data_IF_306189741015
#
_entry.id   IF_306189741015
#
_cell.length_a   1.000
_cell.length_b   1.000
_cell.length_c   1.000
_cell.angle_alpha   90.00
_cell.angle_beta   90.00
_cell.angle_gamma   90.00
#
_symmetry.space_group_name_H-M   'P 1'
#
loop_
_entity.id
_entity.type
_entity.pdbx_description
1 polymer ?
#
# COMPACT_ATOMS: atom_id res chain seq x y z
N UNK A 1 -13.76 1.24 -12.73
CA UNK A 1 -13.89 0.12 -11.73
C UNK A 1 -14.87 -0.81 -11.86
N UNK A 2 -15.22 -1.77 -10.72
CA UNK A 2 -16.30 -2.48 -10.50
C UNK A 2 -16.68 -2.62 -9.43
N UNK A 3 -18.26 -2.74 -9.34
CA UNK A 3 -18.63 -3.09 -8.02
C UNK A 3 -20.04 -2.65 -8.03
N UNK A 4 -20.71 -3.66 -6.91
CA UNK A 4 -22.36 -3.20 -6.60
C UNK A 4 -22.84 -2.10 -6.33
N UNK A 5 -23.10 -1.37 -7.51
CA UNK A 5 -23.49 0.14 -7.17
C UNK A 5 -24.94 0.44 -7.40
N UNK A 6 -25.33 -0.97 -7.28
CA UNK A 6 -27.41 -0.49 -7.37
C UNK A 6 -27.64 -1.62 -5.69
N UNK A 7 -26.66 -2.07 -5.75
CA UNK A 7 -26.60 -2.66 -3.72
C UNK A 7 -28.17 -4.51 -4.15
N UNK A 8 -28.00 -4.73 -5.85
CA UNK A 8 -28.84 -6.14 -5.91
C UNK A 8 -27.75 -7.14 -5.36
N UNK A 9 -26.52 -6.71 -5.59
CA UNK A 9 -25.44 -8.32 -5.41
C UNK A 9 -24.75 -8.55 -6.41
N UNK A 10 -24.78 -7.53 -7.50
CA UNK A 10 -24.29 -8.02 -8.92
C UNK A 10 -22.99 -6.87 -8.81
N UNK A 11 -22.20 -7.50 -9.65
CA UNK A 11 -20.82 -5.99 -9.63
C UNK A 11 -21.33 -5.72 -10.98
N UNK A 12 -21.57 -4.30 -11.26
CA UNK A 12 -21.61 -2.95 -12.80
C UNK A 12 -20.12 -2.93 -12.50
N UNK A 13 -20.02 -2.61 -14.47
CA UNK A 13 -18.88 -2.39 -14.39
C UNK A 13 -19.19 -1.12 -14.66
N UNK A 14 -18.21 0.08 -14.61
CA UNK A 14 -18.10 2.00 -14.31
C UNK A 14 -16.84 2.27 -15.36
N UNK A 15 -17.43 2.38 -16.83
CA UNK A 15 -16.69 2.64 -17.72
C UNK A 15 -17.26 4.40 -17.56
N UNK A 16 -15.94 5.20 -17.84
CA UNK A 16 -15.57 6.49 -18.83
C UNK A 16 -15.26 6.37 -19.89
N UNK A 17 -16.28 6.95 -21.07
CA UNK A 17 -15.92 7.54 -21.94
C UNK A 17 -15.50 9.47 -21.98
N UNK A 18 -14.57 9.85 -23.02
CA UNK A 18 -14.20 11.28 -22.25
C UNK A 18 -14.92 11.92 -21.75
N UNK A 19 -16.36 12.33 -22.02
CA UNK A 19 -17.33 13.19 -21.76
C UNK A 19 -18.75 12.47 -21.00
N UNK A 20 -18.79 11.02 -20.49
CA UNK A 20 -19.65 9.98 -20.12
C UNK A 20 -19.32 9.07 -19.14
N UNK A 21 -19.86 9.13 -18.43
CA UNK A 21 -20.16 7.83 -16.98
C UNK A 21 -21.05 7.03 -18.18
N UNK A 22 -20.89 5.77 -17.63
CA UNK A 22 -21.48 4.32 -17.90
C UNK A 22 -21.34 3.27 -16.90
N UNK A 23 -22.79 2.76 -16.42
CA UNK A 23 -22.75 1.76 -15.75
C UNK A 23 -23.17 0.70 -16.64
N UNK A 24 -22.30 -0.44 -16.80
CA UNK A 24 -22.59 -1.61 -17.79
C UNK A 24 -22.90 -2.62 -16.48
N UNK A 25 -24.36 -3.38 -16.80
CA UNK A 25 -24.75 -4.46 -16.37
C UNK A 25 -23.75 -5.15 -16.75
N UNK A 26 -23.35 -6.07 -15.33
CA UNK A 26 -22.36 -7.26 -15.47
C UNK A 26 -22.45 -8.90 -16.28
N UNK A 27 -23.72 -8.69 -16.19
CA UNK A 27 -25.00 -9.91 -16.78
C UNK A 27 -25.15 -9.96 -17.85
N UNK A 28 -25.88 -8.77 -18.58
CA UNK A 28 -26.11 -8.61 -19.70
C UNK A 28 -25.23 -7.73 -20.54
N UNK A 29 -24.61 -7.05 -20.04
CA UNK A 29 -23.27 -6.30 -20.59
C UNK A 29 -24.49 -4.54 -21.27
N UNK A 30 -25.47 -4.44 -20.52
CA UNK A 30 -26.21 -3.27 -21.33
C UNK A 30 -25.69 -2.00 -20.30
N UNK A 31 -25.22 -1.10 -21.11
CA UNK A 31 -24.87 0.23 -20.74
C UNK A 31 -25.93 1.35 -20.71
N UNK A 32 -25.80 1.93 -19.38
CA UNK A 32 -26.69 3.01 -19.62
C UNK A 32 -25.54 3.98 -18.68
N UNK A 33 -26.01 5.41 -19.90
CA UNK A 33 -25.62 6.47 -19.60
C UNK A 33 -26.36 7.03 -18.11
N UNK A 34 -25.47 7.10 -17.21
CA UNK A 34 -25.76 7.69 -16.10
C UNK A 34 -25.56 9.13 -16.34
N UNK A 35 -24.00 9.89 -16.45
CA UNK A 35 -24.01 11.15 -16.35
C UNK A 35 -23.35 11.80 -17.48
N UNK A 36 -22.70 13.11 -17.88
CA UNK A 36 -22.26 13.51 -19.21
C UNK A 36 -21.41 14.73 -18.31
N UNK A 37 -20.26 15.07 -19.10
CA UNK A 37 -19.79 16.06 -18.74
C UNK A 37 -20.06 17.09 -19.22
N UNK A 38 -20.96 17.88 -19.96
CA UNK A 38 -21.45 19.09 -20.85
C UNK A 38 -22.68 18.98 -21.51
N UNK A 39 -23.58 20.37 -21.55
CA UNK A 39 -24.47 20.26 -22.49
C UNK A 39 -26.20 20.12 -21.61
N UNK A 40 -26.68 20.63 -22.45
CA UNK A 40 -28.13 20.07 -21.53
C UNK A 40 -28.60 19.01 -21.60
N UNK A 41 -28.85 18.15 -20.69
CA UNK A 41 -29.45 17.26 -20.50
C UNK A 41 -28.93 16.05 -18.93
N UNK A 42 -28.55 15.01 -19.46
CA UNK A 42 -27.86 14.32 -18.00
C UNK A 42 -27.20 14.94 -17.11
N UNK A 43 -27.59 15.02 -16.46
CA UNK A 43 -26.96 15.89 -15.12
C UNK A 43 -25.09 16.43 -15.12
N UNK A 44 -25.16 17.81 -16.07
CA UNK A 44 -23.80 17.93 -16.16
C UNK A 44 -22.86 17.59 -15.25
N UNK A 45 -21.28 17.34 -15.18
CA UNK A 45 -20.46 17.61 -13.78
C UNK A 45 -19.87 18.74 -14.11
N UNK A 46 -19.77 20.12 -15.07
CA UNK A 46 -18.94 20.91 -15.44
C UNK A 46 -19.57 21.62 -15.88
N UNK A 47 -19.17 22.92 -15.89
CA UNK A 47 -20.11 24.17 -16.15
C UNK A 47 -19.57 24.50 -17.81
N UNK A 48 -18.32 24.02 -17.67
CA UNK A 48 -17.44 24.88 -18.41
C UNK A 48 -17.09 23.77 -19.86
N UNK A 49 -16.71 23.66 -21.36
CA UNK A 49 -16.48 22.39 -22.35
C UNK A 49 -15.16 22.91 -22.30
N UNK A 50 -14.42 22.22 -21.00
CA UNK A 50 -13.31 22.20 -21.10
C UNK A 50 -13.03 20.49 -21.92
N UNK A 51 -11.28 20.35 -21.83
CA UNK A 51 -11.35 18.58 -21.76
C UNK A 51 -11.31 17.52 -21.24
N UNK A 52 -12.31 16.75 -21.21
CA UNK A 52 -12.45 15.81 -19.80
C UNK A 52 -11.93 14.65 -19.92
N UNK A 53 -10.88 14.06 -20.77
CA UNK A 53 -10.29 13.10 -20.56
C UNK A 53 -9.54 12.95 -19.51
N UNK A 54 -9.11 11.05 -18.84
CA UNK A 54 -8.03 11.07 -18.17
C UNK A 54 -9.22 10.62 -16.22
N UNK A 55 -10.40 10.64 -16.02
CA UNK A 55 -10.65 10.71 -14.92
C UNK A 55 -11.00 9.47 -15.03
N UNK A 56 -10.36 8.74 -13.57
CA UNK A 56 -10.79 7.24 -12.75
C UNK A 56 -11.84 7.15 -12.31
N UNK A 57 -12.88 6.64 -12.40
CA UNK A 57 -14.15 6.41 -11.20
C UNK A 57 -13.43 5.02 -10.30
N UNK A 58 -13.60 5.20 -8.99
CA UNK A 58 -13.71 4.42 -8.49
C UNK A 58 -15.14 4.06 -7.61
N UNK A 59 -15.17 3.17 -6.92
CA UNK A 59 -16.46 2.55 -6.38
C UNK A 59 -16.40 2.14 -4.62
N UNK A 60 -16.50 2.48 -4.01
CA UNK A 60 -16.48 3.04 -2.89
C UNK A 60 -17.37 2.54 -1.83
N UNK A 61 -17.77 2.36 -0.74
CA UNK A 61 -18.93 2.53 0.27
C UNK A 61 -18.13 3.35 1.08
N UNK A 62 -18.52 4.49 1.11
CA UNK A 62 -17.26 5.77 1.58
C UNK A 62 -18.23 6.21 2.65
N UNK A 63 -19.85 5.80 2.84
CA UNK A 63 -20.83 5.81 4.18
C UNK A 63 -20.88 4.88 4.94
N UNK A 64 -20.35 3.96 5.14
CA UNK A 64 -20.72 2.52 5.78
C UNK A 64 -22.01 2.35 5.60
N UNK A 65 -22.61 2.40 4.66
CA UNK A 65 -24.18 1.76 4.83
C UNK A 65 -23.98 0.77 3.63
N UNK A 66 -23.10 -0.20 3.46
CA UNK A 66 -23.33 -0.81 2.15
C UNK A 66 -24.09 -0.74 0.84
N UNK A 67 -23.61 0.16 0.52
CA UNK A 67 -24.02 0.62 -0.93
C UNK A 67 -23.10 1.74 -1.28
N UNK A 68 -22.27 1.46 -2.53
CA UNK A 68 -20.89 2.41 -2.89
C UNK A 68 -21.20 3.56 -3.31
N UNK A 69 -20.48 4.38 -3.38
CA UNK A 69 -20.27 5.71 -4.14
C UNK A 69 -19.46 5.21 -5.26
N UNK A 70 -19.55 6.31 -5.99
CA UNK A 70 -18.70 6.79 -6.96
C UNK A 70 -17.57 8.03 -6.38
N UNK A 71 -16.70 7.41 -6.57
CA UNK A 71 -15.49 8.57 -6.52
C UNK A 71 -15.00 8.96 -7.68
N UNK A 72 -15.44 10.07 -7.85
CA UNK A 72 -15.35 10.45 -9.48
C UNK A 72 -13.80 11.37 -9.44
N UNK A 73 -12.69 10.93 -9.93
CA UNK A 73 -11.26 11.61 -9.69
C UNK A 73 -10.60 12.11 -11.03
N UNK A 74 -10.83 12.81 -10.84
CA UNK A 74 -9.59 13.43 -12.11
C UNK A 74 -10.06 13.97 -13.87
N UNK A 75 -10.75 14.21 -13.94
CA UNK A 75 -11.45 14.92 -15.54
C UNK A 75 -11.35 16.58 -15.36
N UNK A 76 -10.43 17.43 -16.20
CA UNK A 76 -10.28 19.03 -15.88
C UNK A 76 -10.06 19.20 -14.08
N UNK A 77 -9.41 18.48 -13.09
CA UNK A 77 -8.98 18.18 -11.94
C UNK A 77 -10.25 19.02 -10.68
N UNK A 78 -11.32 18.68 -11.31
CA UNK A 78 -12.55 18.22 -10.03
C UNK A 78 -12.07 16.96 -9.23
N UNK A 79 -12.14 17.10 -8.14
CA UNK A 79 -13.08 15.64 -7.42
C UNK A 79 -14.06 15.23 -6.85
N UNK A 80 -14.80 14.84 -6.89
CA UNK A 80 -16.57 14.38 -6.66
C UNK A 80 -16.73 13.34 -6.11
N UNK A 81 -17.63 13.10 -5.22
CA UNK A 81 -18.29 11.63 -4.87
C UNK A 81 -19.34 12.08 -5.37
N UNK A 82 -20.05 10.88 -6.34
CA UNK A 82 -21.58 10.56 -6.42
C UNK A 82 -21.93 9.37 -5.91
N UNK A 83 -23.65 9.47 -6.20
CA UNK A 83 -24.07 8.28 -5.80
C UNK A 83 -24.04 7.17 -6.80
N UNK A 84 -24.47 5.96 -6.42
CA UNK A 84 -24.05 4.82 -7.58
C UNK A 84 -25.37 4.74 -8.45
N UNK A 85 -26.37 5.97 -9.22
CA UNK A 85 -26.67 6.30 -9.99
C UNK A 85 -26.34 7.57 -10.53
N UNK A 86 -25.13 7.99 -10.44
CA UNK A 86 -24.49 8.97 -11.10
C UNK A 86 -25.12 10.63 -10.25
N UNK A 87 -25.58 10.70 -9.41
CA UNK A 87 -25.93 11.81 -8.66
C UNK A 87 -24.80 12.56 -7.84
N UNK A 88 -24.45 13.66 -8.06
CA UNK A 88 -23.45 14.82 -7.19
C UNK A 88 -23.42 14.69 -5.95
N UNK A 89 -23.42 14.34 -4.71
CA UNK A 89 -23.46 14.20 -3.59
C UNK A 89 -22.43 15.63 -3.65
N UNK A 90 -21.26 15.61 -3.74
CA UNK A 90 -20.79 16.74 -3.51
C UNK A 90 -19.32 16.94 -4.46
N UNK A 91 -18.83 17.92 -4.34
CA UNK A 91 -17.39 17.86 -4.89
C UNK A 91 -16.34 19.19 -4.72
N UNK A 92 -15.00 18.90 -5.14
CA UNK A 92 -14.14 20.16 -4.43
C UNK A 92 -14.31 21.02 -5.11
N UNK A 93 -13.94 22.69 -4.82
CA UNK A 93 -14.22 23.73 -5.23
C UNK A 93 -13.49 23.95 -6.75
N UNK A 94 -12.06 23.05 -6.64
CA UNK A 94 -11.28 23.29 -7.89
C UNK A 94 -10.98 23.04 -9.07
N UNK A 95 -11.14 23.21 -10.18
CA UNK A 95 -11.20 23.69 -11.68
C UNK A 95 -10.25 23.44 -12.55
N UNK A 96 -8.63 23.29 -12.08
CA UNK A 96 -7.52 23.05 -12.91
C UNK A 96 -6.35 22.38 -12.41
N UNK A 97 -5.20 22.16 -13.36
CA UNK A 97 -4.76 21.39 -12.72
C UNK A 97 -3.47 22.09 -11.95
N UNK A 98 -3.42 23.59 -11.66
CA UNK A 98 -2.69 23.90 -10.44
C UNK A 98 -3.40 24.36 -9.25
N UNK A 99 -4.86 23.62 -9.43
CA UNK A 99 -5.43 23.83 -8.26
C UNK A 99 -5.47 22.17 -7.15
N UNK A 100 -5.72 20.91 -8.41
CA UNK A 100 -5.78 19.74 -8.03
C UNK A 100 -5.39 18.57 -8.90
N UNK A 101 -4.17 17.78 -8.47
CA UNK A 101 -3.25 16.60 -9.56
C UNK A 101 -3.74 15.42 -9.35
N UNK A 102 -4.48 15.01 -7.97
CA UNK A 102 -4.63 13.51 -8.14
C UNK A 102 -5.66 12.69 -8.16
N UNK A 103 -6.20 11.50 -8.00
CA UNK A 103 -7.27 10.88 -7.49
C UNK A 103 -7.10 10.76 -5.94
N UNK A 104 -7.97 11.37 -5.10
CA UNK A 104 -8.27 11.06 -3.65
C UNK A 104 -7.71 9.63 -3.47
N UNK A 105 -6.95 9.27 -2.16
CA UNK A 105 -6.93 8.23 -1.61
C UNK A 105 -8.03 8.17 -0.86
N UNK A 106 -8.28 6.88 0.14
CA UNK A 106 -9.86 6.68 0.88
C UNK A 106 -8.83 5.34 1.50
N UNK A 107 -9.25 6.07 2.84
CA UNK A 107 -8.49 5.62 4.32
C UNK A 107 -9.45 6.60 5.72
N UNK A 108 -9.20 5.31 6.75
CA UNK A 108 -9.39 5.60 7.92
C UNK A 108 -8.10 6.37 8.70
N UNK A 109 -8.11 7.33 8.74
CA UNK A 109 -6.82 8.38 9.21
C UNK A 109 -6.71 8.38 10.56
N UNK A 110 -8.06 8.89 11.33
CA UNK A 110 -8.18 8.60 12.72
C UNK A 110 -8.32 7.68 13.43
N UNK A 111 -9.04 6.27 12.55
CA UNK A 111 -9.39 5.08 13.43
C UNK A 111 -11.09 4.85 14.27
N UNK A 112 -11.16 6.21 13.85
CA UNK A 112 -12.96 6.10 13.64
C UNK A 112 -13.76 5.16 13.48
N UNK A 113 -13.48 4.17 12.32
CA UNK A 113 -13.77 3.23 11.38
C UNK A 113 -14.90 3.83 10.28
N UNK A 114 -14.86 5.25 10.01
CA UNK A 114 -15.30 6.19 8.66
C UNK A 114 -13.78 6.07 7.72
N UNK A 115 -14.01 6.56 6.36
CA UNK A 115 -13.36 6.91 5.59
C UNK A 115 -12.99 8.80 5.35
N UNK A 116 -11.94 9.15 5.44
CA UNK A 116 -11.83 10.09 4.97
C UNK A 116 -11.26 10.25 3.05
N UNK A 117 -10.92 11.41 2.71
CA UNK A 117 -10.19 11.45 1.57
C UNK A 117 -9.32 12.42 1.31
N UNK A 118 -7.98 11.68 0.68
CA UNK A 118 -6.91 12.48 0.54
C UNK A 118 -6.71 13.20 -0.44
N UNK A 119 -6.21 14.33 -0.63
CA UNK A 119 -5.87 14.94 -2.16
C UNK A 119 -4.79 16.06 -2.57
N UNK A 120 -3.91 15.48 -3.36
CA UNK A 120 -3.37 16.54 -3.35
C UNK A 120 -3.59 17.57 -4.30
N UNK A 121 -3.06 19.10 -3.57
CA UNK A 121 -3.33 20.34 -4.24
C UNK A 121 -2.30 21.09 -4.66
N UNK A 122 -2.85 22.29 -5.10
CA UNK A 122 -1.92 23.76 -5.31
C UNK A 122 -0.18 23.59 -4.44
N UNK A 123 -1.12 23.51 -3.00
CA UNK A 123 -0.10 23.98 -1.90
C UNK A 123 0.28 23.11 -1.22
N UNK A 124 -0.10 21.31 -1.21
CA UNK A 124 -0.01 20.68 -0.57
C UNK A 124 -1.18 19.36 -0.44
N UNK A 125 -1.32 18.92 0.48
CA UNK A 125 -2.75 18.04 0.56
C UNK A 125 -3.62 18.58 1.50
N UNK A 126 -4.88 17.91 1.25
CA UNK A 126 -5.91 18.56 2.26
C UNK A 126 -7.17 16.83 2.44
N UNK A 127 -7.50 16.52 3.73
CA UNK A 127 -7.90 15.37 4.26
C UNK A 127 -9.49 15.93 3.99
N UNK A 128 -10.40 15.53 3.49
CA UNK A 128 -11.50 15.91 3.30
C UNK A 128 -12.66 14.87 4.04
N UNK A 129 -13.73 15.20 4.64
CA UNK A 129 -14.97 14.43 5.04
C UNK A 129 -15.44 13.37 3.96
N UNK A 130 -15.59 12.36 3.52
CA UNK A 130 -16.10 11.50 2.71
C UNK A 130 -17.62 11.94 2.71
N UNK A 131 -18.17 12.38 3.69
CA UNK A 131 -19.69 12.39 3.63
C UNK A 131 -20.17 13.72 2.85
N UNK A 132 -19.74 14.76 3.22
CA UNK A 132 -20.08 16.17 2.60
C UNK A 132 -18.82 17.00 1.91
N UNK A 133 -17.86 16.80 1.86
CA UNK A 133 -16.40 17.21 1.42
C UNK A 133 -16.18 18.26 2.21
N UNK A 134 -16.10 18.74 3.34
CA UNK A 134 -16.01 19.55 4.15
C UNK A 134 -13.98 19.05 4.61
N UNK A 135 -13.19 20.33 4.22
CA UNK A 135 -11.76 20.32 4.32
C UNK A 135 -12.02 20.28 6.26
N UNK A 136 -11.34 19.11 6.52
CA UNK A 136 -10.79 18.37 7.57
C UNK A 136 -9.80 18.79 7.66
N UNK A 137 -8.35 18.85 7.62
CA UNK A 137 -6.56 19.14 7.70
C UNK A 137 -6.57 19.49 6.50
N UNK A 138 -5.53 20.51 7.09
CA UNK A 138 -4.75 20.56 5.80
C UNK A 138 -2.72 20.43 5.81
N UNK A 139 -2.13 20.46 4.66
CA UNK A 139 -0.54 19.69 5.38
C UNK A 139 0.27 20.39 3.59
N UNK A 140 0.29 21.94 3.99
CA UNK A 140 1.35 22.83 3.13
C UNK A 140 3.00 22.46 3.52
N UNK A 141 3.55 21.71 3.04
CA UNK A 141 4.88 21.54 2.86
C UNK A 141 5.61 21.57 1.17
N UNK A 142 5.09 22.32 0.74
CA UNK A 142 4.94 22.69 -0.82
C UNK A 142 5.13 21.18 -1.79
N UNK A 143 5.25 20.46 -1.49
CA UNK A 143 5.15 18.86 -1.85
C UNK A 143 3.74 18.47 -2.29
N UNK A 144 4.10 18.23 -4.10
CA UNK A 144 2.65 17.93 -4.66
C UNK A 144 2.71 16.34 -4.93
N UNK A 145 1.94 15.68 -5.08
CA UNK A 145 1.62 14.69 -5.78
C UNK A 145 1.34 14.40 -7.07
N UNK A 146 2.79 13.64 -7.87
CA UNK A 146 2.84 13.40 -9.01
C UNK A 146 1.73 12.27 -9.73
N UNK A 147 1.72 11.27 -8.93
CA UNK A 147 0.57 10.00 -8.83
C UNK A 147 -0.54 10.36 -7.99
N UNK A 148 -1.32 9.18 -8.71
CA UNK A 148 -2.29 9.15 -7.45
C UNK A 148 -2.34 8.47 -5.95
N UNK A 149 -3.17 9.26 -5.24
CA UNK A 149 -2.76 9.03 -3.42
C UNK A 149 -3.49 7.45 -3.21
N UNK A 150 -2.15 6.55 -2.69
CA UNK A 150 -3.05 5.17 -2.40
C UNK A 150 -2.76 5.44 -0.82
N UNK A 151 -4.09 4.50 0.00
CA UNK A 151 -4.26 4.49 1.20
C UNK A 151 -3.61 3.10 1.70
N UNK A 152 -3.21 3.12 3.52
CA UNK A 152 -3.12 1.81 3.55
C UNK A 152 -2.60 1.91 5.46
N UNK A 153 -2.72 1.25 6.15
CA UNK A 153 -2.00 1.35 7.47
C UNK A 153 -0.59 0.41 7.47
N UNK A 154 0.57 1.59 7.06
CA UNK A 154 1.51 1.35 6.48
C UNK A 154 2.44 1.36 7.71
N UNK A 155 2.43 1.50 8.96
CA UNK A 155 3.08 1.29 9.66
C UNK A 155 2.59 0.58 10.95
N UNK A 156 1.33 -0.16 10.83
CA UNK A 156 0.88 -1.30 11.69
C UNK A 156 0.03 -0.76 12.70
N UNK A 157 -0.16 0.99 13.24
CA UNK A 157 -0.73 1.31 14.37
C UNK A 157 -2.35 1.19 14.07
N UNK A 158 -2.70 0.78 13.20
CA UNK A 158 -4.58 0.37 12.97
C UNK A 158 -5.02 1.57 12.34
N UNK A 159 -4.77 2.94 11.77
CA UNK A 159 -5.19 3.82 10.81
C UNK A 159 -4.41 4.02 9.98
N UNK A 160 -5.26 4.19 8.65
CA UNK A 160 -4.52 4.58 7.65
C UNK A 160 -3.36 6.01 7.30
N UNK A 161 -2.66 5.07 6.66
CA UNK A 161 -1.67 6.50 6.07
C UNK A 161 -2.33 6.83 4.47
N UNK A 162 -1.67 8.12 4.06
CA UNK A 162 -1.84 8.09 2.47
C UNK A 162 -0.26 8.19 2.21
N UNK A 163 0.06 7.77 1.03
CA UNK A 163 1.28 7.53 0.31
C UNK A 163 1.04 7.93 -1.04
N UNK A 164 1.71 8.74 -1.18
CA UNK A 164 2.68 9.30 -3.13
C UNK A 164 3.40 9.68 -3.38
N UNK A 165 3.58 9.61 -4.96
CA UNK A 165 4.56 9.81 -5.95
C UNK A 165 4.88 11.47 -5.95
N UNK A 166 6.15 11.66 -5.70
CA UNK A 166 6.51 13.73 -5.79
C UNK A 166 7.90 13.16 -6.35
N UNK A 167 8.01 13.31 -8.17
CA UNK A 167 9.39 12.83 -8.31
C UNK A 167 10.34 11.85 -8.17
N UNK A 168 11.22 12.00 -7.78
CA UNK A 168 11.79 10.87 -7.14
C UNK A 168 11.78 10.02 -5.82
N UNK A 169 10.72 11.11 -5.27
CA UNK A 169 10.29 10.42 -3.57
C UNK A 169 8.87 9.59 -4.17
N UNK A 170 8.80 8.91 -2.56
CA UNK A 170 7.63 8.44 -2.21
C UNK A 170 7.36 9.16 -0.72
N UNK A 171 6.39 9.73 -0.76
CA UNK A 171 5.83 10.21 0.71
C UNK A 171 4.37 10.03 0.98
N UNK A 172 5.00 9.75 2.73
CA UNK A 172 3.91 9.12 3.25
C UNK A 172 3.10 10.22 4.53
N UNK A 173 1.74 10.67 4.31
CA UNK A 173 1.21 11.80 5.35
C UNK A 173 0.60 10.98 5.93
N UNK A 174 0.87 11.40 7.40
CA UNK A 174 -0.15 10.87 8.62
C UNK A 174 -1.26 11.87 8.77
N UNK A 175 -2.02 11.37 9.70
CA UNK A 175 -3.00 12.10 10.78
C UNK A 175 -2.50 11.85 11.85
N UNK A 176 -2.47 12.61 13.00
CA UNK A 176 -1.88 13.05 14.07
C UNK A 176 -2.68 13.39 14.61
N UNK A 177 -3.61 12.92 15.66
CA UNK A 177 -4.46 14.00 16.49
C UNK A 177 -4.95 15.15 15.41
N UNK A 178 -5.23 16.14 15.69
CA UNK A 178 -5.80 16.95 14.53
C UNK A 178 -5.27 17.87 13.64
N UNK A 179 -3.77 17.28 13.36
CA UNK A 179 -3.01 17.98 12.43
C UNK A 179 -3.21 16.48 11.50
N UNK A 180 -2.28 17.21 10.27
CA UNK A 180 -1.60 16.06 9.27
C UNK A 180 -0.17 16.76 9.09
N UNK A 181 0.89 15.45 9.30
CA UNK A 181 2.14 15.65 8.58
C UNK A 181 2.90 14.58 8.03
N UNK A 182 3.62 14.89 7.64
CA UNK A 182 4.67 13.84 6.61
C UNK A 182 5.36 13.06 7.60
N UNK A 183 4.92 11.68 7.60
CA UNK A 183 5.63 10.79 8.70
C UNK A 183 6.53 10.14 7.68
N UNK A 184 6.98 10.46 6.46
CA UNK A 184 8.77 10.23 6.03
C UNK A 184 8.47 10.36 4.68
N UNK A 185 9.83 10.09 4.31
CA UNK A 185 10.23 10.50 3.03
C UNK A 185 11.52 9.25 2.37
N UNK A 186 10.59 8.73 1.24
CA UNK A 186 11.91 7.69 0.77
C UNK A 186 12.35 7.99 -0.65
N UNK A 187 13.63 8.22 -1.10
CA UNK A 187 13.77 8.11 -2.08
C UNK A 187 14.08 7.17 -3.15
N UNK A 188 13.70 7.26 -4.12
CA UNK A 188 12.95 6.16 -5.04
C UNK A 188 14.22 6.61 -6.44
N UNK A 189 15.07 5.38 -7.12
CA UNK A 189 15.60 5.89 -8.21
C UNK A 189 14.38 5.50 -9.08
N UNK A 190 15.12 6.97 -10.10
CA UNK A 190 14.18 7.29 -11.17
C UNK A 190 12.78 8.23 -10.59
N UNK A 191 12.09 8.53 -11.45
CA UNK A 191 10.81 9.23 -11.22
C UNK A 191 9.64 7.98 -10.78
N UNK A 192 9.04 8.04 -10.05
CA UNK A 192 8.12 7.10 -9.25
C UNK A 192 6.69 7.51 -10.12
N UNK A 193 6.21 6.47 -10.68
CA UNK A 193 4.49 6.89 -11.24
C UNK A 193 3.72 5.93 -10.32
N UNK A 194 3.17 4.62 -10.66
CA UNK A 194 1.59 4.18 -10.58
C UNK A 194 2.40 3.14 -8.43
N UNK A 195 1.89 3.24 -7.15
CA UNK A 195 2.26 3.33 -6.59
C UNK A 195 1.05 1.78 -6.40
N UNK A 196 1.48 0.75 -5.90
CA UNK A 196 0.26 -0.16 -5.20
C UNK A 196 0.98 -0.80 -3.41
N UNK A 197 0.23 -0.67 -2.85
CA UNK A 197 -0.04 -1.21 -1.16
C UNK A 197 -0.43 -2.70 -1.10
N UNK A 198 0.65 -3.62 -0.79
CA UNK A 198 0.47 -4.83 -1.03
C UNK A 198 1.42 -5.25 0.47
N UNK A 199 1.19 -6.44 0.99
CA UNK A 199 2.25 -7.56 2.06
C UNK A 199 3.03 -8.31 1.12
N UNK A 200 4.06 -8.15 0.66
CA UNK A 200 4.51 -8.58 -0.82
C UNK A 200 5.61 -10.09 0.02
N UNK A 201 6.19 -9.54 1.00
CA UNK A 201 7.01 -10.58 1.67
C UNK A 201 6.42 -11.62 2.46
N UNK A 202 5.18 -11.03 3.29
CA UNK A 202 4.35 -11.79 4.27
C UNK A 202 4.60 -11.53 5.28
N UNK A 203 5.20 -10.81 5.73
CA UNK A 203 5.52 -10.16 7.42
C UNK A 203 4.17 -9.63 7.69
N UNK A 204 3.08 -9.47 7.27
CA UNK A 204 2.00 -8.93 7.80
C UNK A 204 1.91 -6.96 7.90
N UNK A 205 2.97 -6.56 6.83
CA UNK A 205 2.91 -4.97 7.14
C UNK A 205 2.58 -5.27 5.71
N UNK A 206 2.20 -3.29 5.03
CA UNK A 206 1.94 -3.19 3.58
C UNK A 206 3.17 -2.94 3.01
N UNK A 207 4.09 -3.02 2.04
CA UNK A 207 4.64 -3.09 1.18
C UNK A 207 4.47 -1.88 -0.18
N UNK A 208 5.16 -0.90 -0.27
CA UNK A 208 4.57 -0.34 -1.49
C UNK A 208 5.51 -0.44 -2.67
N UNK A 209 5.04 -1.05 -3.52
CA UNK A 209 5.26 -1.38 -4.84
C UNK A 209 4.79 -0.47 -5.99
N UNK A 210 6.25 -0.25 -6.76
CA UNK A 210 6.10 0.74 -7.00
C UNK A 210 6.99 1.31 -8.44
N UNK A 211 6.05 1.72 -9.46
CA UNK A 211 6.82 1.77 -10.72
C UNK A 211 7.64 2.69 -11.33
N UNK A 212 9.10 2.67 -11.58
CA UNK A 212 9.58 4.00 -12.00
C UNK A 212 10.39 3.99 -13.33
N UNK A 213 10.17 5.56 -13.54
CA UNK A 213 10.74 5.58 -15.12
C UNK A 213 12.17 5.41 -15.58
N UNK A 214 12.98 4.15 -14.45
CA UNK A 214 14.39 3.63 -15.18
C UNK A 214 13.97 2.17 -15.54
N UNK A 215 12.43 1.78 -15.68
CA UNK A 215 12.05 0.74 -16.35
C UNK A 215 12.03 -0.17 -15.34
N UNK A 216 11.96 -0.23 -14.07
CA UNK A 216 11.91 -1.30 -12.80
C UNK A 216 10.04 -1.18 -12.20
N UNK A 217 9.68 -2.24 -11.47
CA UNK A 217 9.08 -2.25 -10.23
C UNK A 217 9.86 -2.59 -9.34
N UNK A 218 9.92 -1.49 -7.98
CA UNK A 218 10.44 -1.97 -7.14
C UNK A 218 9.47 -1.96 -5.68
N UNK A 219 10.01 -3.04 -5.22
CA UNK A 219 9.28 -2.81 -3.65
C UNK A 219 9.84 -2.30 -2.60
N UNK A 220 9.31 -1.44 -1.86
CA UNK A 220 9.67 -0.91 -0.59
C UNK A 220 9.21 -1.83 0.71
N UNK A 221 9.90 -2.07 1.22
CA UNK A 221 9.02 -2.92 2.16
C UNK A 221 8.69 -2.19 3.84
N UNK A 222 7.16 -2.47 3.62
CA UNK A 222 7.11 -2.13 5.78
C UNK A 222 8.06 -2.96 6.29
N UNK A 223 8.43 -2.54 7.83
CA UNK A 223 8.96 -2.86 8.53
C UNK A 223 8.36 -2.69 10.13
N UNK A 224 8.44 -3.64 11.01
CA UNK A 224 7.91 -3.05 12.20
C UNK A 224 9.06 -1.95 12.58
N UNK A 225 8.48 -0.73 12.56
CA UNK A 225 9.65 0.41 13.93
C UNK A 225 10.35 -0.25 14.97
N UNK A 226 11.54 -0.64 14.79
CA UNK A 226 12.35 -2.01 16.22
C UNK A 226 12.53 -0.23 16.84
N UNK A 227 11.39 -0.44 18.21
CA UNK A 227 11.04 0.41 18.67
C UNK A 227 12.33 0.87 19.29
N UNK A 228 13.08 2.26 19.13
CA UNK A 228 14.07 2.64 19.57
C UNK A 228 14.38 2.03 20.83
N UNK A 229 15.30 1.10 20.65
CA UNK A 229 16.30 1.19 21.80
C UNK A 229 17.73 1.93 21.68
N UNK A 230 17.69 2.72 22.12
CA UNK A 230 19.07 3.74 21.64
C UNK A 230 20.04 3.48 20.50
N UNK A 231 20.47 4.18 19.99
CA UNK A 231 21.55 3.61 18.79
C UNK A 231 22.68 3.56 19.75
N UNK A 232 23.26 2.26 20.04
CA UNK A 232 24.34 2.08 20.63
C UNK A 232 25.13 1.68 19.13
N UNK A 233 26.33 2.85 18.90
CA UNK A 233 26.89 2.76 17.85
C UNK A 233 27.37 1.23 18.05
N UNK A 234 27.41 1.00 16.48
CA UNK A 234 26.68 -0.35 15.53
C UNK A 234 28.59 -0.80 15.86
N UNK A 235 28.72 -1.45 17.23
CA UNK A 235 30.16 -2.18 16.66
C UNK A 235 29.73 -2.74 15.50
N UNK A 236 30.62 -3.18 14.51
CA UNK A 236 30.65 -3.69 12.97
C UNK A 236 29.81 -5.52 13.57
N UNK A 237 28.27 -6.06 13.65
CA UNK A 237 27.66 -7.04 13.84
C UNK A 237 28.73 -7.87 13.14
N UNK A 238 29.08 -8.68 13.66
CA UNK A 238 29.91 -9.81 13.20
C UNK A 238 28.67 -11.22 12.21
N UNK A 239 28.86 -11.57 11.14
CA UNK A 239 27.62 -12.80 10.25
C UNK A 239 28.04 -13.77 11.80
N UNK A 240 26.63 -14.16 12.14
CA UNK A 240 26.82 -15.35 13.51
C UNK A 240 25.35 -15.66 13.28
N UNK A 241 25.22 -17.46 13.20
CA UNK A 241 24.08 -17.63 13.48
C UNK A 241 23.88 -18.24 15.19
N UNK A 242 22.71 -17.78 15.44
CA UNK A 242 22.61 -18.47 16.88
C UNK A 242 21.86 -19.99 17.10
N UNK A 243 22.20 -20.59 18.27
CA UNK A 243 21.65 -21.69 18.42
C UNK A 243 19.73 -21.89 17.83
N UNK A 244 19.19 -22.24 17.33
CA UNK A 244 17.85 -22.11 17.24
C UNK A 244 16.66 -22.60 18.57
N UNK A 245 15.65 -21.91 18.92
CA UNK A 245 15.04 -21.90 19.93
C UNK A 245 13.80 -22.15 19.87
N UNK A 246 12.72 -22.59 20.81
CA UNK A 246 13.19 -23.95 21.40
C UNK A 246 13.98 -24.82 20.87
N UNK A 247 14.76 -25.93 21.69
CA UNK A 247 15.35 -26.44 21.05
C UNK A 247 15.84 -27.77 22.48
N UNK A 248 15.03 -28.72 22.68
CA UNK A 248 14.03 -29.19 21.32
C UNK A 248 12.95 -28.17 21.28
N UNK A 249 12.37 -28.29 19.95
CA UNK A 249 10.96 -27.63 19.36
C UNK A 249 10.29 -28.48 19.10
N UNK A 250 8.57 -28.38 19.04
CA UNK A 250 7.41 -29.06 18.75
C UNK A 250 6.94 -28.29 17.80
N UNK A 251 7.16 -28.48 16.52
CA UNK A 251 6.68 -28.05 15.17
C UNK A 251 6.76 -26.91 14.67
N UNK A 252 7.59 -25.50 15.55
CA UNK A 252 8.08 -24.56 14.99
C UNK A 252 9.32 -24.02 16.00
N UNK A 253 10.70 -23.23 15.53
CA UNK A 253 11.33 -23.09 16.43
C UNK A 253 12.24 -21.71 15.22
N UNK A 254 12.75 -20.83 16.35
CA UNK A 254 13.26 -19.09 15.70
C UNK A 254 14.64 -19.39 15.08
N UNK A 255 14.70 -19.06 14.75
CA UNK A 255 16.56 -18.95 14.56
C UNK A 255 17.06 -18.00 13.77
N UNK A 256 17.77 -17.08 14.63
CA UNK A 256 17.78 -16.05 14.68
C UNK A 256 19.66 -15.91 13.92
N UNK A 257 19.99 -14.79 13.20
CA UNK A 257 21.18 -14.68 12.90
C UNK A 257 21.50 -12.90 12.71
N UNK A 258 22.89 -12.84 12.59
CA UNK A 258 23.61 -11.35 12.22
C UNK A 258 24.05 -11.49 11.22
N UNK A 259 24.29 -10.31 10.00
CA UNK A 259 24.61 -10.09 8.96
C UNK A 259 25.52 -9.54 8.89
N UNK A 260 27.11 -9.42 8.86
CA UNK A 260 28.10 -8.06 8.95
C UNK A 260 28.40 -7.25 7.76
N UNK A 261 28.01 -8.07 6.57
CA UNK A 261 28.02 -7.26 5.32
C UNK A 261 27.40 -7.43 4.94
N UNK A 262 26.76 -6.42 4.09
CA UNK A 262 25.45 -6.76 2.79
C UNK A 262 25.73 -7.63 1.63
N UNK A 263 25.14 -8.81 1.10
CA UNK A 263 25.40 -9.98 0.75
C UNK A 263 24.57 -10.61 0.47
N UNK A 264 24.24 -11.37 -0.16
CA UNK A 264 23.34 -12.73 -0.92
C UNK A 264 23.91 -13.81 0.44
N UNK A 265 22.60 -13.74 1.39
CA UNK A 265 22.30 -14.70 2.38
C UNK A 265 21.39 -16.05 1.66
N UNK A 266 22.07 -17.12 2.22
CA UNK A 266 21.57 -18.30 2.54
C UNK A 266 21.25 -19.29 3.51
N UNK A 267 20.42 -19.51 4.23
CA UNK A 267 19.58 -19.62 5.11
C UNK A 267 18.87 -21.17 4.86
N UNK A 268 20.00 -22.48 4.86
CA UNK A 268 19.10 -23.45 4.67
C UNK A 268 19.23 -24.61 6.01
N UNK A 269 18.09 -25.83 5.67
CA UNK A 269 17.86 -26.99 6.78
C UNK A 269 18.26 -28.45 6.14
N UNK A 270 18.85 -29.52 7.20
CA UNK A 270 19.50 -30.04 6.08
C UNK A 270 19.13 -31.65 6.85
N UNK A 271 18.41 -32.15 6.68
CA UNK A 271 18.37 -33.86 7.37
C UNK A 271 19.54 -34.66 7.90
N UNK A 272 19.42 -35.65 8.44
CA UNK A 272 20.87 -36.32 9.38
C UNK A 272 21.54 -36.93 7.85
N UNK A 273 20.82 -37.73 6.86
CA UNK A 273 21.72 -38.11 5.38
C UNK A 273 22.75 -37.04 4.52
N UNK A 274 21.84 -35.71 5.22
CA UNK A 274 22.58 -34.53 4.61
C UNK A 274 22.18 -33.90 3.35
N UNK A 275 20.83 -34.37 3.06
CA UNK A 275 19.99 -34.18 2.32
C UNK A 275 19.80 -32.37 2.94
N UNK A 276 19.17 -31.78 1.35
CA UNK A 276 18.32 -30.27 2.23
C UNK A 276 17.16 -30.68 1.98
N UNK A 277 16.34 -30.25 2.79
CA UNK A 277 14.78 -30.47 3.21
C UNK A 277 14.13 -28.97 2.90
N UNK A 278 14.58 -28.00 3.41
CA UNK A 278 14.40 -26.90 3.31
C UNK A 278 14.84 -25.45 2.98
N UNK A 279 14.81 -24.63 2.01
CA UNK A 279 15.69 -23.57 2.21
C UNK A 279 14.59 -22.14 2.78
N UNK A 280 15.22 -21.63 4.27
CA UNK A 280 14.07 -20.92 5.12
C UNK A 280 14.58 -19.47 4.23
N UNK A 281 15.69 -18.90 3.86
CA UNK A 281 15.80 -17.77 2.97
C UNK A 281 17.01 -17.85 2.00
N UNK A 282 16.68 -17.23 1.03
CA UNK A 282 18.01 -16.95 -0.42
C UNK A 282 17.55 -15.73 -0.92
N UNK A 283 18.12 -14.54 -0.13
CA UNK A 283 17.80 -12.98 -0.45
C UNK A 283 19.12 -12.41 -0.39
N UNK A 284 19.17 -11.16 -0.99
CA UNK A 284 20.25 -9.88 -0.42
C UNK A 284 19.73 -9.49 0.68
N UNK A 285 20.94 -9.42 1.73
CA UNK A 285 20.32 -8.52 2.97
C UNK A 285 21.61 -7.48 3.07
N UNK A 286 21.13 -6.46 3.84
CA UNK A 286 21.90 -5.28 4.24
C UNK A 286 22.73 -5.83 6.07
N UNK A 287 23.54 -5.08 6.12
CA UNK A 287 24.02 -5.74 7.83
C UNK A 287 22.79 -5.55 8.37
N UNK A 288 22.84 -6.66 9.45
CA UNK A 288 21.64 -6.02 10.80
C UNK A 288 21.44 -7.84 11.42
N UNK A 289 20.52 -7.87 12.36
CA UNK A 289 20.02 -8.62 12.82
C UNK A 289 18.60 -9.25 12.74
N UNK A 290 18.15 -10.91 12.06
CA UNK A 290 17.60 -11.13 11.09
C UNK A 290 16.99 -12.53 12.40
N UNK A 291 15.42 -12.50 12.59
CA UNK A 291 15.14 -13.78 12.78
C UNK A 291 13.95 -14.52 12.00
N UNK A 292 13.90 -15.99 11.90
CA UNK A 292 13.15 -16.77 10.82
C UNK A 292 12.34 -17.76 11.51
N UNK A 293 11.27 -17.85 11.60
CA UNK A 293 10.17 -18.80 11.93
C UNK A 293 10.15 -19.87 10.52
N UNK A 294 10.89 -20.91 11.45
CA UNK A 294 10.64 -22.55 10.66
C UNK A 294 9.47 -23.64 11.50
N UNK A 295 8.60 -23.73 10.15
CA UNK A 295 7.63 -24.47 10.38
C UNK A 295 8.08 -25.67 9.83
N UNK A 296 8.38 -26.67 10.84
CA UNK A 296 8.47 -28.45 10.79
C UNK A 296 7.74 -29.13 10.81
N UNK A 297 5.87 -28.54 10.83
CA UNK A 297 4.89 -29.69 10.90
C UNK A 297 5.00 -30.98 9.92
N UNK A 298 5.23 -30.82 9.08
CA UNK A 298 5.52 -31.75 7.70
C UNK A 298 6.62 -32.92 7.88
N UNK A 299 7.54 -32.54 8.82
CA UNK A 299 8.55 -33.57 9.02
C UNK A 299 9.15 -34.66 10.00
N UNK A 300 9.27 -35.62 10.00
CA UNK A 300 9.42 -36.59 11.46
C UNK A 300 10.20 -36.01 12.58
N UNK A 301 9.83 -36.55 13.92
CA UNK A 301 10.91 -36.23 14.69
C UNK A 301 12.41 -36.57 13.64
N UNK A 302 13.42 -36.17 14.74
CA UNK A 302 14.77 -36.08 14.58
C UNK A 302 15.63 -35.32 14.79
N UNK A 303 17.16 -34.97 14.48
CA UNK A 303 17.99 -34.20 14.31
C UNK A 303 17.91 -33.88 12.86
N UNK A 304 17.95 -32.03 12.84
CA UNK A 304 18.24 -31.07 11.58
C UNK A 304 19.50 -30.58 12.01
N UNK A 305 19.84 -30.11 10.71
CA UNK A 305 21.00 -28.80 10.71
C UNK A 305 20.53 -27.55 10.17
N UNK A 306 20.61 -26.56 10.49
CA UNK A 306 20.55 -25.60 10.10
C UNK A 306 21.74 -24.78 9.75
N UNK A 307 22.26 -24.34 8.60
CA UNK A 307 23.44 -23.69 7.87
C UNK A 307 23.01 -22.28 7.11
N UNK A 308 23.76 -21.43 7.77
CA UNK A 308 24.10 -19.92 7.57
C UNK A 308 25.01 -19.91 6.23
N UNK A 309 24.79 -19.40 5.10
CA UNK A 309 26.36 -19.08 4.29
C UNK A 309 26.15 -17.34 3.74
N UNK A 310 27.10 -16.96 3.62
CA UNK A 310 26.85 -15.40 3.43
C UNK A 310 28.46 -15.06 2.93
N UNK A 311 28.36 -15.05 1.00
CA UNK A 311 29.58 -15.12 1.30
C UNK A 311 30.78 -16.33 1.34
N UNK A 312 31.98 -15.86 1.66
CA UNK A 312 32.86 -16.98 2.15
C UNK A 312 32.46 -17.79 3.42
N UNK A 313 31.77 -16.72 4.35
CA UNK A 313 31.12 -17.30 5.67
C UNK A 313 30.08 -18.47 5.49
N UNK A 314 30.58 -19.44 6.59
CA UNK A 314 29.20 -20.65 6.50
C UNK A 314 29.44 -20.82 7.89
N UNK A 315 28.39 -21.03 8.52
CA UNK A 315 27.93 -21.76 9.74
C UNK A 315 26.89 -22.21 9.92
N UNK A 316 26.92 -23.65 10.58
CA UNK A 316 26.13 -24.75 10.79
C UNK A 316 25.75 -25.02 12.52
N UNK A 317 24.29 -25.09 13.01
CA UNK A 317 23.57 -25.38 13.80
C UNK A 317 22.85 -27.01 13.94
N UNK A 318 22.77 -27.23 15.03
CA UNK A 318 22.02 -28.78 15.34
C UNK A 318 20.46 -28.33 16.29
N UNK A 319 19.13 -28.77 15.44
CA UNK A 319 18.20 -28.72 16.19
C UNK A 319 17.21 -29.83 15.99
N UNK A 320 16.88 -30.22 17.24
CA UNK A 320 16.27 -31.65 17.62
C UNK A 320 14.61 -30.95 17.31
N UNK A 321 13.69 -31.91 16.57
CA UNK A 321 12.54 -31.79 16.50
C UNK A 321 11.64 -32.88 17.61
N UNK A 322 10.86 -32.88 18.31
CA UNK A 322 10.23 -33.79 19.30
C UNK A 322 8.59 -33.39 18.77
N UNK A 323 7.92 -34.44 18.24
CA UNK A 323 6.52 -34.61 18.19
C UNK A 323 5.82 -35.24 19.33
#
# INVERSE_FOLDING_TARGET
AAGDVDGDGLEEIVVMWPDRLHIVDGITGTAQVVRQAYGDGLNPLFESDSFVGYAFPAVVDLFGDSRPELLWGHCSYLNAVLSGDGQRIWQTPYRNNTEVQSLMGVGDSDGDGTVELLASTADGVRLFQAADGAVLLEFDDGVRAHTDVVSGDVDGDGRDEFLFGSGTKLICVEQEEDTLRRAWTLEVEGRSSDIALADADRDGFLDAVVTTTDGYVKAYMGEVAATAVEAVESTPQKTHLQPPYPNPFNSRVHIDFSVGQAGKVRLEVFGQTGQRVKTLVEAWRKPGAYQVLWDASELASGVYLVRLQTGDFVQERKVSLVK
#
